data_IF_470797745615
#
_entry.id   IF_470797745615
#
_cell.length_a   1.000
_cell.length_b   1.000
_cell.length_c   1.000
_cell.angle_alpha   90.00
_cell.angle_beta   90.00
_cell.angle_gamma   90.00
#
_symmetry.space_group_name_H-M   'P 1'
#
loop_
_entity.id
_entity.type
_entity.pdbx_description
1 polymer ?
#
# COMPACT_ATOMS: atom_id res chain seq x y z
N UNK A 1 -33.38 20.71 4.33
CA UNK A 1 -32.08 20.50 5.24
C UNK A 1 -31.47 18.70 5.63
N UNK A 2 -32.40 18.29 6.04
CA UNK A 2 -32.44 16.85 6.67
C UNK A 2 -32.04 15.75 5.94
N UNK A 3 -32.04 15.72 4.25
CA UNK A 3 -31.60 15.34 2.91
C UNK A 3 -30.27 14.77 3.10
N UNK A 4 -29.53 16.12 2.68
CA UNK A 4 -27.87 16.25 2.82
C UNK A 4 -27.13 16.00 3.95
N UNK A 5 -27.41 15.74 5.45
CA UNK A 5 -27.36 14.91 6.29
C UNK A 5 -27.18 13.69 6.27
N UNK A 6 -27.95 13.13 5.80
CA UNK A 6 -28.70 11.41 6.37
C UNK A 6 -27.54 10.84 4.72
N UNK A 7 -27.56 11.94 3.57
CA UNK A 7 -26.38 10.97 2.27
C UNK A 7 -24.96 11.05 2.57
N UNK A 8 -24.62 12.16 3.69
CA UNK A 8 -23.29 12.13 4.27
C UNK A 8 -22.80 10.78 5.28
N UNK A 9 -23.64 10.39 6.05
CA UNK A 9 -24.08 9.23 7.39
C UNK A 9 -23.79 8.05 6.36
N UNK A 10 -24.84 8.05 5.23
CA UNK A 10 -24.84 6.18 5.32
C UNK A 10 -23.99 5.45 3.83
N UNK A 11 -23.10 6.57 3.29
CA UNK A 11 -22.67 6.26 2.42
C UNK A 11 -20.96 5.70 2.30
N UNK A 12 -20.23 6.37 3.61
CA UNK A 12 -19.43 6.25 4.24
C UNK A 12 -18.09 6.91 3.56
N UNK A 13 -18.36 7.89 2.17
CA UNK A 13 -17.42 8.29 1.42
C UNK A 13 -17.09 9.47 2.44
N UNK A 14 -15.19 9.84 2.54
CA UNK A 14 -14.94 10.86 2.93
C UNK A 14 -15.31 12.11 2.51
N UNK A 15 -14.91 13.09 3.39
CA UNK A 15 -15.17 14.15 2.45
C UNK A 15 -14.04 14.85 1.32
N UNK A 16 -14.08 15.47 0.32
CA UNK A 16 -13.07 15.55 -1.06
C UNK A 16 -11.69 16.43 -0.30
N UNK A 17 -12.06 17.39 0.71
CA UNK A 17 -10.54 17.84 1.34
C UNK A 17 -9.96 16.88 2.67
N UNK A 18 -11.06 15.88 2.60
CA UNK A 18 -10.06 14.92 3.66
C UNK A 18 -9.66 13.47 2.94
N UNK A 19 -10.58 13.27 1.54
CA UNK A 19 -10.09 12.11 0.85
C UNK A 19 -8.46 11.99 0.53
N UNK A 20 -8.29 14.19 -0.21
CA UNK A 20 -6.76 14.97 -0.41
C UNK A 20 -5.97 14.41 0.67
N UNK A 21 -6.35 14.60 1.56
CA UNK A 21 -5.20 14.81 2.80
C UNK A 21 -4.81 13.54 3.02
N UNK A 22 -6.31 12.51 2.81
CA UNK A 22 -5.33 10.93 3.09
C UNK A 22 -4.69 10.66 1.74
N UNK A 23 -4.96 10.90 0.98
CA UNK A 23 -4.31 10.70 -0.61
C UNK A 23 -2.78 11.22 -0.67
N UNK A 24 -3.11 12.67 -0.49
CA UNK A 24 -1.07 13.14 -0.41
C UNK A 24 -0.16 12.71 0.46
N UNK A 25 -1.00 11.83 1.38
CA UNK A 25 0.33 10.96 2.44
C UNK A 25 0.77 9.68 1.62
N UNK A 26 -0.01 8.93 0.82
CA UNK A 26 0.49 8.35 0.15
C UNK A 26 1.42 8.42 -1.41
N UNK A 27 1.90 9.91 -1.13
CA UNK A 27 3.47 10.29 -1.97
C UNK A 27 4.38 9.99 -1.01
N UNK A 28 4.52 9.94 0.13
CA UNK A 28 5.60 8.67 0.88
C UNK A 28 5.38 7.53 0.68
N UNK A 29 6.41 6.86 0.27
CA UNK A 29 6.74 5.52 -0.01
C UNK A 29 6.66 4.77 1.70
N UNK A 30 6.91 5.85 2.35
CA UNK A 30 6.89 5.38 3.90
C UNK A 30 5.66 5.20 4.63
N UNK A 31 4.76 5.53 4.02
CA UNK A 31 3.15 5.62 4.70
C UNK A 31 2.37 4.58 4.26
N UNK A 32 1.68 4.34 5.27
CA UNK A 32 0.72 3.62 5.33
C UNK A 32 -0.18 3.97 5.18
N UNK A 33 -1.76 3.97 4.29
CA UNK A 33 -2.50 4.37 4.08
C UNK A 33 -3.73 4.01 3.79
N UNK A 34 -4.90 4.17 4.74
CA UNK A 34 -6.56 3.40 4.52
C UNK A 34 -7.49 4.50 3.20
N UNK A 35 -7.65 4.00 2.21
CA UNK A 35 -8.68 5.04 1.59
C UNK A 35 -9.70 3.90 1.19
N UNK A 36 -10.51 5.03 0.16
CA UNK A 36 -11.57 4.57 -0.83
C UNK A 36 -11.24 4.18 -1.67
N UNK A 37 -11.63 3.30 -2.51
CA UNK A 37 -11.60 3.13 -4.35
C UNK A 37 -11.55 4.48 -5.14
N UNK A 38 -12.29 5.12 -4.56
CA UNK A 38 -12.87 6.05 -5.04
C UNK A 38 -11.43 7.44 -5.22
N UNK A 39 -10.80 7.31 -3.65
CA UNK A 39 -9.59 8.20 -3.29
C UNK A 39 -8.37 7.34 -4.08
N UNK A 40 -8.07 6.46 -4.26
CA UNK A 40 -6.90 5.54 -4.90
C UNK A 40 -7.10 5.86 -6.60
N UNK A 41 -8.44 5.57 -7.13
CA UNK A 41 -8.50 6.17 -8.28
C UNK A 41 -8.40 7.69 -8.85
N UNK A 42 -8.55 8.64 -7.86
CA UNK A 42 -8.68 10.10 -8.12
C UNK A 42 -7.10 10.67 -7.77
N UNK A 43 -6.91 9.47 -6.83
CA UNK A 43 -4.83 9.96 -6.55
C UNK A 43 -3.90 9.21 -8.04
N UNK A 44 -4.46 8.68 -8.67
CA UNK A 44 -3.86 7.59 -9.89
C UNK A 44 -3.49 8.87 -11.13
N UNK A 45 -4.99 9.81 -10.98
CA UNK A 45 -4.85 10.78 -11.97
C UNK A 45 -4.47 12.21 -11.47
N UNK A 46 -4.12 12.58 -10.42
CA UNK A 46 -3.17 13.60 -9.80
C UNK A 46 -1.90 13.51 -9.47
N UNK A 47 -1.19 12.27 -9.31
CA UNK A 47 0.14 11.93 -8.97
C UNK A 47 0.64 11.98 -10.20
N UNK A 48 0.81 11.92 -11.58
CA UNK A 48 2.10 12.64 -12.45
C UNK A 48 2.09 14.02 -12.14
N UNK A 49 0.89 15.03 -11.39
CA UNK A 49 1.29 16.58 -11.12
C UNK A 49 2.22 16.57 -10.03
N UNK A 50 1.91 15.29 -9.07
CA UNK A 50 2.55 15.74 -7.22
C UNK A 50 4.32 15.35 -7.89
N UNK A 51 3.75 13.94 -8.66
CA UNK A 51 5.74 13.71 -9.34
C UNK A 51 6.33 15.24 -9.79
N UNK A 52 5.38 15.76 -10.48
CA UNK A 52 6.23 17.22 -11.23
C UNK A 52 6.36 18.14 -10.40
N UNK A 53 6.13 17.95 -8.99
CA UNK A 53 6.17 18.76 -8.22
C UNK A 53 5.34 19.87 -8.30
N UNK A 54 3.85 19.79 -8.96
CA UNK A 54 3.04 20.88 -9.22
C UNK A 54 1.72 20.19 -8.35
N UNK A 55 2.09 20.53 -7.07
CA UNK A 55 0.93 20.25 -5.77
C UNK A 55 -0.28 20.81 -6.08
N UNK A 56 0.04 22.22 -6.55
CA UNK A 56 -1.25 23.47 -6.65
C UNK A 56 -2.18 23.02 -8.01
N UNK A 57 -1.68 22.90 -8.90
CA UNK A 57 -1.99 22.03 -9.69
C UNK A 57 -3.49 20.30 -9.85
N UNK A 58 -2.20 19.57 -8.99
CA UNK A 58 -2.52 18.17 -8.58
C UNK A 58 -4.02 18.45 -7.68
N UNK A 59 -4.33 19.04 -7.04
CA UNK A 59 -5.51 19.15 -5.74
C UNK A 59 -6.74 19.58 -6.86
N UNK A 60 -6.77 20.40 -7.09
CA UNK A 60 -8.48 20.72 -7.78
C UNK A 60 -7.89 19.51 -9.05
N UNK A 61 -7.27 19.15 -9.73
CA UNK A 61 -7.33 17.36 -10.70
C UNK A 61 -7.71 16.02 -9.77
N UNK A 62 -7.53 16.00 -8.92
CA UNK A 62 -7.65 14.98 -7.42
C UNK A 62 -9.49 15.35 -7.42
N UNK A 63 -9.86 16.46 -6.48
CA UNK A 63 -10.99 17.31 -6.39
C UNK A 63 -11.97 16.81 -7.56
N UNK A 64 -11.93 16.87 -8.68
CA UNK A 64 -12.74 16.76 -9.78
C UNK A 64 -13.10 15.17 -10.09
N UNK A 65 -12.03 14.51 -10.47
CA UNK A 65 -12.29 13.19 -10.40
C UNK A 65 -12.65 12.31 -9.28
N UNK A 66 -12.11 12.59 -7.89
CA UNK A 66 -13.07 12.24 -6.93
C UNK A 66 -14.78 12.21 -6.75
N UNK A 67 -14.89 14.05 -6.64
CA UNK A 67 -16.59 14.19 -6.77
C UNK A 67 -16.93 13.78 -7.78
N UNK A 68 -16.34 13.24 -8.88
CA UNK A 68 -17.31 12.51 -10.20
C UNK A 68 -17.52 10.86 -9.90
N UNK A 69 -16.33 10.84 -9.22
CA UNK A 69 -16.09 8.90 -8.85
C UNK A 69 -17.65 8.77 -7.76
N UNK A 70 -17.03 9.90 -6.60
CA UNK A 70 -18.27 9.69 -5.57
C UNK A 70 -19.88 9.73 -5.67
N UNK A 71 -19.92 10.85 -6.83
CA UNK A 71 -21.36 11.28 -7.67
C UNK A 71 -21.76 9.77 -7.96
N UNK A 72 -20.75 9.02 -9.39
CA UNK A 72 -21.47 7.65 -9.94
C UNK A 72 -21.46 6.75 -9.10
N UNK A 73 -20.81 6.41 -7.90
CA UNK A 73 -21.27 5.65 -6.48
C UNK A 73 -22.53 5.87 -5.72
N UNK A 74 -22.69 6.95 -5.50
CA UNK A 74 -24.23 6.92 -5.27
C UNK A 74 -24.59 6.91 -5.94
N UNK A 75 -25.18 7.11 -7.26
CA UNK A 75 -25.91 6.61 -8.30
C UNK A 75 -25.95 5.39 -8.27
N UNK A 76 -25.31 4.50 -8.18
CA UNK A 76 -25.18 3.25 -8.33
C UNK A 76 -25.33 2.59 -6.67
N UNK A 77 -25.62 3.50 -6.08
CA UNK A 77 -26.24 2.65 -3.95
C UNK A 77 -24.68 2.30 -4.25
N UNK A 78 -23.62 2.45 -3.97
CA UNK A 78 -22.11 1.28 -3.74
C UNK A 78 -21.63 1.99 -2.50
N UNK A 79 -21.67 1.93 -1.57
CA UNK A 79 -21.31 2.17 0.00
C UNK A 79 -19.58 2.18 -0.29
N UNK A 80 -18.67 3.38 0.53
CA UNK A 80 -17.35 2.78 0.44
C UNK A 80 -16.70 1.94 0.80
N UNK A 81 -15.89 1.20 -0.39
CA UNK A 81 -15.42 0.41 -0.01
C UNK A 81 -13.28 0.59 0.56
N UNK A 82 -13.33 0.51 1.62
CA UNK A 82 -11.99 0.59 1.91
C UNK A 82 -11.32 -0.12 1.77
N UNK A 83 -10.03 0.40 1.39
CA UNK A 83 -8.54 -0.43 1.48
C UNK A 83 -7.38 0.12 1.76
N UNK A 84 -6.60 -1.16 1.90
CA UNK A 84 -4.90 -0.61 2.62
C UNK A 84 -3.79 -0.55 1.62
N UNK A 85 -3.30 0.84 1.78
CA UNK A 85 -1.91 0.69 1.39
C UNK A 85 -1.11 0.47 2.20
N UNK A 86 0.14 -0.10 2.20
CA UNK A 86 1.18 -0.17 3.23
C UNK A 86 2.71 0.29 2.95
N UNK A 87 3.13 1.33 3.53
CA UNK A 87 4.12 2.12 3.35
C UNK A 87 5.00 1.04 3.94
N UNK A 88 5.96 1.29 3.53
CA UNK A 88 7.58 0.89 4.26
C UNK A 88 7.76 0.66 5.93
N UNK A 89 7.58 2.07 5.93
CA UNK A 89 7.68 2.39 7.56
C UNK A 89 6.89 1.48 8.31
N UNK A 90 7.38 0.39 9.21
CA UNK A 90 6.52 -0.63 9.65
C UNK A 90 6.41 0.04 11.26
N UNK A 91 6.80 1.43 11.86
CA UNK A 91 6.38 1.53 12.96
C UNK A 91 5.20 2.49 13.12
N UNK A 92 4.84 3.35 12.34
CA UNK A 92 3.39 4.22 11.93
C UNK A 92 2.43 2.74 11.80
N UNK A 93 2.66 2.04 11.12
CA UNK A 93 1.70 1.03 10.25
C UNK A 93 0.35 0.69 11.59
N UNK A 94 1.06 0.45 13.13
CA UNK A 94 -0.22 -0.06 13.63
C UNK A 94 -1.23 0.89 14.49
N UNK A 95 -0.14 2.25 14.28
CA UNK A 95 -1.40 3.18 14.66
C UNK A 95 -2.45 3.81 13.34
N UNK A 96 -2.19 3.26 12.60
CA UNK A 96 -2.78 3.52 11.23
C UNK A 96 -4.07 2.89 10.98
N UNK A 97 -3.29 1.65 11.38
CA UNK A 97 -4.07 0.29 11.29
C UNK A 97 -5.57 -0.04 12.40
N UNK A 98 -4.91 0.61 13.65
CA UNK A 98 -5.91 0.73 14.63
C UNK A 98 -6.44 1.78 15.06
N UNK A 99 -6.49 3.03 13.38
CA UNK A 99 -7.57 4.11 13.65
C UNK A 99 -8.44 3.53 13.00
N UNK A 100 -8.14 2.77 11.91
CA UNK A 100 -9.00 2.07 11.26
C UNK A 100 -10.13 1.36 11.62
N UNK A 101 -9.91 0.86 11.99
CA UNK A 101 -10.77 -0.31 12.85
C UNK A 101 -11.47 0.40 13.65
N UNK A 102 -10.91 1.35 14.48
CA UNK A 102 -11.55 1.98 15.49
C UNK A 102 -12.69 3.00 14.76
N UNK A 103 -12.61 3.33 13.64
CA UNK A 103 -13.26 4.32 12.31
C UNK A 103 -14.03 3.28 11.67
N UNK A 104 -14.27 1.94 11.42
CA UNK A 104 -14.93 1.21 11.10
C UNK A 104 -14.83 0.97 9.50
N UNK A 105 -13.19 1.77 9.16
CA UNK A 105 -13.20 1.83 7.78
C UNK A 105 -12.44 0.36 7.27
N UNK A 106 -11.73 -0.64 8.32
CA UNK A 106 -11.67 -2.17 7.99
C UNK A 106 -11.77 -2.64 9.03
N UNK A 107 -12.21 -4.15 8.94
CA UNK A 107 -12.37 -5.30 9.92
C UNK A 107 -11.23 -5.98 10.83
N UNK A 108 -11.05 -6.20 11.82
CA UNK A 108 -9.69 -6.90 12.49
C UNK A 108 -9.26 -7.91 11.83
N UNK A 109 -10.38 -8.69 10.97
CA UNK A 109 -10.16 -10.22 9.97
C UNK A 109 -9.17 -9.46 8.77
N UNK A 110 -9.42 -8.61 8.37
CA UNK A 110 -8.39 -8.02 7.23
C UNK A 110 -7.51 -6.94 7.40
N UNK A 111 -7.28 -6.76 8.69
CA UNK A 111 -6.02 -6.29 9.46
C UNK A 111 -5.10 -7.39 9.77
N UNK A 112 -5.87 -8.40 10.28
CA UNK A 112 -5.08 -9.78 10.40
C UNK A 112 -4.44 -10.38 9.30
N UNK A 113 -4.96 -10.42 8.07
CA UNK A 113 -4.71 -11.26 7.16
C UNK A 113 -3.48 -10.27 6.28
N UNK A 114 -3.65 -8.52 6.55
CA UNK A 114 -2.61 -7.77 5.94
C UNK A 114 -1.22 -7.98 6.80
N UNK A 115 -1.03 -8.03 8.14
CA UNK A 115 0.03 -8.14 9.04
C UNK A 115 0.66 -10.04 9.14
N UNK A 116 -0.12 -10.84 8.75
CA UNK A 116 0.04 -12.29 8.72
C UNK A 116 0.76 -12.66 7.17
N UNK A 117 0.60 -11.50 6.39
CA UNK A 117 1.43 -12.06 5.20
C UNK A 117 2.49 -11.07 5.43
N UNK A 118 4.09 -12.53 5.28
CA UNK A 118 5.49 -12.29 5.69
C UNK A 118 5.48 -11.12 5.05
N UNK A 119 6.55 -10.31 5.64
CA UNK A 119 6.97 -9.16 5.60
C UNK A 119 8.01 -9.13 3.96
N UNK A 120 7.37 -8.43 3.36
CA UNK A 120 7.76 -8.20 1.78
C UNK A 120 9.58 -8.71 1.80
N UNK A 121 9.97 -9.81 1.55
CA UNK A 121 11.34 -10.37 1.38
C UNK A 121 12.38 -9.27 1.74
N UNK A 122 12.95 -9.31 2.69
CA UNK A 122 14.06 -8.00 2.98
C UNK A 122 14.44 -7.59 1.35
N UNK A 123 14.05 -6.42 1.21
CA UNK A 123 14.85 -5.35 -0.01
C UNK A 123 16.46 -6.24 -0.49
N UNK A 124 16.77 -6.85 -0.89
CA UNK A 124 17.99 -7.53 -1.08
C UNK A 124 18.87 -5.99 -1.15
N UNK A 125 20.28 -6.37 0.13
CA UNK A 125 21.27 -5.63 0.52
C UNK A 125 22.51 -5.80 0.13
N UNK A 126 23.14 -5.63 -1.12
CA UNK A 126 24.23 -5.70 -1.37
C UNK A 126 25.56 -5.78 -0.40
N UNK A 127 25.23 -5.09 0.13
CA UNK A 127 26.10 -4.59 1.31
C UNK A 127 26.39 -5.39 2.59
N UNK A 128 25.39 -5.97 2.72
CA UNK A 128 25.05 -6.91 3.88
C UNK A 128 25.43 -8.49 3.46
N UNK A 129 25.32 -8.35 1.95
CA UNK A 129 25.93 -9.86 1.68
C UNK A 129 27.29 -9.87 1.17
N UNK A 130 27.92 -8.79 1.04
CA UNK A 130 29.14 -8.41 1.20
C UNK A 130 30.26 -9.06 2.07
N UNK A 131 29.29 -8.00 3.35
CA UNK A 131 29.93 -8.12 5.05
C UNK A 131 29.69 -9.07 5.15
N UNK A 132 29.01 -10.71 5.00
CA UNK A 132 28.30 -11.89 5.29
C UNK A 132 28.09 -11.89 6.75
N UNK A 133 26.85 -10.56 6.56
CA UNK A 133 26.23 -10.69 7.42
C UNK A 133 24.64 -10.97 7.52
N UNK A 134 24.78 -11.73 6.41
CA UNK A 134 22.99 -11.98 5.72
C UNK A 134 22.92 -13.71 6.54
N UNK A 135 22.43 -13.71 7.44
CA UNK A 135 21.93 -15.01 7.82
C UNK A 135 21.00 -15.90 6.91
N UNK A 136 21.35 -16.02 5.95
CA UNK A 136 20.55 -17.05 4.63
C UNK A 136 19.67 -18.11 5.72
N UNK A 137 18.37 -17.60 5.01
CA UNK A 137 17.73 -18.73 5.56
C UNK A 137 17.68 -20.70 5.43
N UNK A 138 17.57 -20.77 6.30
CA UNK A 138 17.91 -22.63 6.10
C UNK A 138 17.49 -23.18 4.75
N UNK A 139 16.27 -23.15 3.84
CA UNK A 139 15.98 -23.41 2.85
C UNK A 139 16.32 -23.03 1.49
N UNK A 140 17.17 -21.80 1.50
CA UNK A 140 18.17 -21.49 0.18
C UNK A 140 19.24 -21.86 0.79
N UNK A 141 19.37 -21.46 2.15
CA UNK A 141 20.96 -22.37 2.14
C UNK A 141 21.06 -24.05 1.33
N UNK A 142 20.10 -25.16 1.82
CA UNK A 142 19.71 -25.92 0.95
C UNK A 142 20.21 -26.27 -0.41
N UNK A 143 19.37 -24.98 -1.28
CA UNK A 143 19.32 -25.24 -2.53
C UNK A 143 20.87 -24.83 -3.34
N UNK A 144 21.11 -23.97 -2.33
CA UNK A 144 22.43 -23.45 -3.00
C UNK A 144 23.68 -23.95 -2.43
N UNK A 145 23.66 -24.85 -1.68
CA UNK A 145 24.33 -26.39 -1.20
C UNK A 145 24.35 -26.97 -2.40
N UNK A 146 23.10 -27.50 -2.59
CA UNK A 146 23.19 -28.33 -3.89
C UNK A 146 23.72 -28.43 -5.01
N UNK A 147 23.36 -26.63 -5.31
CA UNK A 147 23.59 -25.96 -6.57
C UNK A 147 25.13 -26.03 -6.94
N UNK A 148 25.35 -25.64 -5.72
CA UNK A 148 27.70 -25.66 -5.60
C UNK A 148 27.82 -26.98 -5.88
N UNK A 149 27.09 -27.97 -5.00
CA UNK A 149 27.70 -29.41 -5.04
C UNK A 149 27.59 -29.63 -6.73
N UNK A 150 26.19 -29.70 -7.44
CA UNK A 150 26.32 -29.70 -9.03
C UNK A 150 27.36 -29.30 -9.59
N UNK A 151 27.97 -27.68 -9.82
CA UNK A 151 28.38 -27.05 -10.10
C UNK A 151 30.26 -27.40 -10.03
N UNK A 152 30.46 -27.71 -8.96
CA UNK A 152 31.64 -28.84 -8.34
C UNK A 152 31.96 -29.87 -9.33
N UNK A 153 30.83 -30.36 -9.02
CA UNK A 153 30.90 -32.02 -9.58
C UNK A 153 31.04 -31.61 -11.24
N UNK A 154 30.15 -30.42 -12.32
CA UNK A 154 30.98 -30.27 -13.49
C UNK A 154 31.91 -29.72 -13.53
N UNK A 155 32.77 -29.03 -12.73
CA UNK A 155 34.12 -28.35 -13.30
C UNK A 155 35.18 -29.46 -12.41
N UNK A 156 34.69 -30.55 -11.91
CA UNK A 156 35.32 -31.94 -11.72
C UNK A 156 36.16 -32.70 -12.90
N UNK A 157 34.80 -32.82 -13.81
CA UNK A 157 34.80 -33.75 -14.57
C UNK A 157 35.57 -33.13 -15.55
N UNK A 158 36.08 -31.83 -15.83
CA UNK A 158 36.65 -31.62 -17.00
C UNK A 158 38.18 -31.05 -16.66
N UNK A 159 38.93 -31.40 -15.79
CA UNK A 159 39.78 -31.16 -15.31
C UNK A 159 40.65 -32.89 -15.38
N UNK A 160 39.89 -34.04 -15.87
CA UNK A 160 40.84 -35.18 -15.91
C UNK A 160 41.03 -35.50 -17.53
#
# INVERSE_FOLDING_TARGET
MRALILERIEDGHPAPNEAWANAIRAADEGATVVWTEQTRDAWAAALPLVQAGDTIAARPAFLEVYTRLVKEARAAHRTAAYQLSLGADVSGRDSVLQQAVAAGQLTHERVAEHLALPPATPAFNPVALLAGTVEASPTANARTRQRLAEIAELLGDKAA
#
